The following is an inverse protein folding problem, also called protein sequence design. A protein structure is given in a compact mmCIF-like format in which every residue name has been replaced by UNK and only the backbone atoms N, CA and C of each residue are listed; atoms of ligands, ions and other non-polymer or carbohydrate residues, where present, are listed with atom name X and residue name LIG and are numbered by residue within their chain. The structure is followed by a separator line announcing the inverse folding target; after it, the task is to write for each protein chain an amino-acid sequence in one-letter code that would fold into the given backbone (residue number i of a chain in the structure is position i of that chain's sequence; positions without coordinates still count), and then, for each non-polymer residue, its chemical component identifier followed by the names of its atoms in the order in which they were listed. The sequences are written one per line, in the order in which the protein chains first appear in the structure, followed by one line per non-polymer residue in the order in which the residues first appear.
data_IF_721109736786
#
_entry.id   IF_721109736786
#
_cell.length_a   1.000
_cell.length_b   1.000
_cell.length_c   1.000
_cell.angle_alpha   90.00
_cell.angle_beta   90.00
_cell.angle_gamma   90.00
#
_symmetry.space_group_name_H-M   'P 1'
#
loop_
_entity.id
_entity.type
_entity.pdbx_description
1 polymer ?
#
# COMPACT_ATOMS: atom_id res chain seq x y z
N UNK A 1 21.67 12.49 34.28
CA UNK A 1 21.76 13.41 33.03
C UNK A 1 21.75 15.06 33.35
N UNK A 2 22.42 15.21 33.40
CA UNK A 2 22.49 17.52 33.01
C UNK A 2 21.51 17.45 32.14
N UNK A 3 21.15 18.88 31.90
CA UNK A 3 20.73 19.67 30.32
C UNK A 3 21.22 19.46 29.33
N UNK A 4 22.35 19.76 29.32
CA UNK A 4 23.22 19.79 28.46
C UNK A 4 23.35 18.34 27.74
N UNK A 5 23.90 18.01 28.00
CA UNK A 5 23.78 15.98 27.69
C UNK A 5 22.34 15.51 27.58
N UNK A 6 20.94 16.34 28.18
CA UNK A 6 19.34 15.83 28.06
C UNK A 6 19.61 16.50 25.71
N UNK A 7 20.35 17.92 26.12
CA UNK A 7 19.53 18.54 24.73
C UNK A 7 20.84 17.84 23.77
N UNK A 8 21.99 17.53 23.91
CA UNK A 8 22.80 16.75 22.40
C UNK A 8 22.36 15.40 22.43
N UNK A 9 21.52 14.81 23.02
CA UNK A 9 21.03 13.01 22.79
C UNK A 9 20.22 13.53 22.31
N UNK A 10 18.93 14.35 22.33
CA UNK A 10 17.54 15.17 21.63
C UNK A 10 17.90 15.26 20.06
N UNK A 11 19.17 16.34 20.13
CA UNK A 11 19.86 16.61 19.18
C UNK A 11 20.20 15.60 18.31
N UNK A 12 20.62 14.71 18.95
CA UNK A 12 21.23 13.45 17.73
C UNK A 12 20.23 12.27 17.26
N UNK A 13 19.25 12.28 18.25
CA UNK A 13 18.14 11.28 17.86
C UNK A 13 17.27 12.07 17.06
N UNK A 14 17.26 13.19 16.79
CA UNK A 14 15.78 13.63 15.98
C UNK A 14 17.10 13.77 14.37
N UNK A 15 18.13 14.23 14.53
CA UNK A 15 19.25 13.69 13.37
C UNK A 15 19.07 12.42 12.80
N UNK A 16 19.37 11.48 13.69
CA UNK A 16 19.07 9.93 13.05
C UNK A 16 17.72 9.79 12.56
N UNK A 17 16.77 10.26 13.43
CA UNK A 17 15.25 10.35 12.90
C UNK A 17 14.79 10.94 11.51
N UNK A 18 15.70 11.76 11.42
CA UNK A 18 15.50 12.27 9.93
C UNK A 18 15.87 11.52 9.10
N UNK A 19 16.88 10.83 9.25
CA UNK A 19 17.96 10.25 7.97
C UNK A 19 17.62 8.77 7.85
N UNK A 20 16.66 7.96 8.89
CA UNK A 20 16.28 7.01 8.41
C UNK A 20 15.02 7.54 7.39
N UNK A 21 15.68 6.43 6.21
CA UNK A 21 14.13 6.37 4.88
C UNK A 21 13.35 5.62 5.18
N UNK A 22 12.84 4.61 6.53
CA UNK A 22 11.82 4.24 6.86
C UNK A 22 10.77 4.98 7.46
N UNK A 23 9.37 5.13 6.79
CA UNK A 23 8.11 5.78 7.80
C UNK A 23 7.83 5.58 9.26
N UNK A 24 8.30 6.43 10.01
CA UNK A 24 8.28 6.25 11.46
C UNK A 24 7.48 7.62 12.21
N UNK A 25 6.80 7.33 12.65
CA UNK A 25 6.05 8.01 13.72
C UNK A 25 5.81 7.68 15.37
N UNK A 26 6.27 9.19 16.55
CA UNK A 26 5.67 8.83 17.77
C UNK A 26 4.57 8.84 18.01
N UNK A 27 3.57 8.27 18.51
CA UNK A 27 1.66 9.17 18.78
C UNK A 27 1.92 8.34 20.38
N UNK A 28 0.84 9.31 20.70
CA UNK A 28 0.38 9.24 21.66
C UNK A 28 -0.40 7.75 22.41
N UNK A 29 -0.60 7.42 23.36
CA UNK A 29 -1.64 6.23 23.26
C UNK A 29 -2.88 5.98 22.70
N UNK A 30 -3.65 7.91 22.66
CA UNK A 30 -4.72 7.81 21.81
C UNK A 30 -4.51 7.96 20.34
N UNK A 31 -3.45 7.83 19.56
CA UNK A 31 -2.90 8.19 18.32
C UNK A 31 -2.80 9.51 17.58
N UNK A 32 -2.55 10.70 18.63
CA UNK A 32 -1.95 11.57 18.46
C UNK A 32 -0.40 11.54 18.03
N UNK A 33 -0.12 12.41 17.07
CA UNK A 33 1.37 12.42 16.53
C UNK A 33 2.11 13.64 17.44
N UNK A 34 2.91 12.91 17.87
CA UNK A 34 3.88 13.83 18.52
C UNK A 34 5.56 14.13 17.90
N UNK A 35 5.84 12.94 17.22
CA UNK A 35 6.94 13.04 16.20
C UNK A 35 6.81 12.49 14.76
N UNK A 36 7.03 12.58 13.45
CA UNK A 36 7.52 12.06 12.37
C UNK A 36 8.27 12.20 11.65
N UNK A 37 9.16 11.40 11.40
CA UNK A 37 10.16 11.64 10.33
C UNK A 37 9.66 12.68 9.34
N UNK A 38 10.50 12.69 7.88
CA UNK A 38 10.43 12.80 6.40
C UNK A 38 9.80 12.21 6.08
N UNK A 39 10.37 10.40 6.14
CA UNK A 39 10.22 9.80 4.82
C UNK A 39 8.49 9.09 5.60
N UNK A 40 7.81 9.82 6.72
CA UNK A 40 6.52 8.70 7.25
C UNK A 40 5.67 10.44 6.98
N UNK A 41 6.35 11.65 7.05
CA UNK A 41 5.67 13.30 6.27
C UNK A 41 5.22 12.78 4.77
N UNK A 42 6.63 12.32 4.47
CA UNK A 42 6.39 12.18 2.81
C UNK A 42 5.07 11.27 2.48
N UNK A 43 4.98 10.53 3.16
CA UNK A 43 3.41 9.65 2.55
C UNK A 43 2.18 10.30 2.50
N UNK A 44 2.25 11.39 2.83
CA UNK A 44 1.39 11.61 3.05
C UNK A 44 1.25 13.52 2.31
N UNK A 45 2.59 13.35 1.49
CA UNK A 45 2.68 14.95 0.01
C UNK A 45 2.83 16.30 1.62
N UNK A 46 3.68 15.97 2.62
CA UNK A 46 3.69 16.94 3.71
C UNK A 46 4.88 16.92 4.17
N UNK A 47 5.18 17.69 5.49
CA UNK A 47 6.05 18.12 6.11
C UNK A 47 5.82 17.49 7.34
N UNK A 48 6.89 16.85 8.55
CA UNK A 48 7.11 16.55 9.74
C UNK A 48 6.11 17.65 10.91
N UNK A 49 6.49 19.03 10.96
CA UNK A 49 6.01 19.62 11.52
C UNK A 49 3.89 19.62 11.34
N UNK A 50 3.92 19.87 9.99
CA UNK A 50 2.16 19.58 9.68
C UNK A 50 1.60 18.31 9.98
N UNK A 51 1.99 17.29 9.99
CA UNK A 51 1.55 15.82 10.57
C UNK A 51 1.66 16.08 12.40
N UNK A 52 2.26 16.74 13.00
CA UNK A 52 2.71 16.60 14.35
C UNK A 52 1.32 17.19 14.95
N UNK A 53 0.50 16.71 16.03
CA UNK A 53 -0.97 16.85 16.65
C UNK A 53 -2.12 16.01 16.08
N UNK A 54 -2.11 15.82 14.65
CA UNK A 54 -2.88 14.88 14.14
C UNK A 54 -3.28 13.76 14.59
N UNK A 55 -4.19 13.16 14.06
CA UNK A 55 -4.60 11.44 14.86
C UNK A 55 -3.82 10.56 13.35
N UNK A 56 -3.30 9.79 13.82
CA UNK A 56 -2.43 8.81 12.90
C UNK A 56 -3.91 8.21 12.45
N UNK A 57 -4.81 7.81 12.85
CA UNK A 57 -6.05 6.82 12.30
C UNK A 57 -6.80 7.64 11.34
N UNK A 58 -6.45 9.35 11.08
CA UNK A 58 -7.49 10.50 10.27
C UNK A 58 -6.35 10.78 8.50
N UNK A 59 -5.21 10.03 9.10
CA UNK A 59 -4.05 9.99 8.24
C UNK A 59 -3.92 8.66 7.45
N UNK A 60 -4.57 7.45 8.17
CA UNK A 60 -4.34 5.88 7.57
C UNK A 60 -6.06 5.89 7.28
N UNK A 61 -6.45 5.44 6.67
CA UNK A 61 -7.99 4.43 6.68
C UNK A 61 -7.79 3.21 7.07
N UNK A 62 -7.85 2.63 7.99
CA UNK A 62 -8.07 1.02 8.44
C UNK A 62 -9.12 -0.15 7.42
N UNK A 63 -8.16 -0.80 7.17
CA UNK A 63 -9.21 -1.98 6.47
C UNK A 63 -10.12 -2.11 7.30
N UNK A 64 -11.33 -3.01 6.82
CA UNK A 64 -12.25 -3.41 7.68
C UNK A 64 -11.90 -4.53 8.61
N UNK A 65 -10.79 -5.50 8.26
CA UNK A 65 -9.81 -6.54 9.31
C UNK A 65 -9.36 -5.72 10.25
N UNK A 66 -8.73 -4.48 10.19
CA UNK A 66 -8.66 -3.29 10.90
C UNK A 66 -8.98 -3.03 12.15
N UNK A 67 -10.62 -3.13 12.19
CA UNK A 67 -11.21 -2.60 13.55
C UNK A 67 -10.65 -3.46 14.41
N UNK A 68 -11.36 -4.99 14.38
CA UNK A 68 -10.64 -6.31 15.34
C UNK A 68 -8.97 -5.99 15.22
N UNK A 69 -7.79 -5.50 15.15
CA UNK A 69 -6.72 -5.54 15.44
C UNK A 69 -6.48 -4.00 16.49
N UNK A 70 -7.21 -2.85 15.97
CA UNK A 70 -7.34 -1.67 16.86
C UNK A 70 -8.04 -2.25 18.50
N UNK A 71 -9.06 -2.60 18.29
CA UNK A 71 -9.99 -3.28 19.82
C UNK A 71 -8.77 -4.26 20.25
N UNK A 72 -7.89 -4.70 19.94
CA UNK A 72 -6.98 -5.38 20.54
C UNK A 72 -5.63 -4.82 20.94
N UNK A 73 -5.44 -4.01 19.98
CA UNK A 73 -4.26 -2.61 20.53
C UNK A 73 -5.01 -1.88 21.64
N UNK A 74 -6.08 -1.64 21.48
CA UNK A 74 -6.59 -0.91 22.97
C UNK A 74 -6.43 -1.48 24.26
N UNK A 75 -7.32 -2.67 23.79
CA UNK A 75 -7.14 -3.36 24.83
C UNK A 75 -6.10 -3.93 25.98
N UNK A 76 -5.08 -4.08 24.93
CA UNK A 76 -3.75 -4.54 25.43
C UNK A 76 -2.83 -3.40 26.06
N UNK A 77 -3.03 -1.79 25.20
CA UNK A 77 -2.76 -1.02 26.19
C UNK A 77 -3.21 -0.67 27.42
N UNK A 78 -4.54 -0.62 27.77
CA UNK A 78 -5.26 -0.91 28.94
C UNK A 78 -4.99 -2.29 30.49
N UNK A 79 -4.47 -3.01 29.54
CA UNK A 79 -3.59 -3.92 30.11
C UNK A 79 -2.27 -4.14 30.17
N UNK A 80 -2.04 -2.68 29.71
CA UNK A 80 -0.54 -2.89 30.02
C UNK A 80 0.69 -3.35 29.42
N UNK A 81 -0.12 -4.27 28.47
CA UNK A 81 0.87 -5.21 27.43
C UNK A 81 1.50 -4.33 26.21
N UNK A 82 2.87 -5.01 26.13
CA UNK A 82 3.89 -4.85 25.32
C UNK A 82 3.87 -5.21 23.87
N UNK A 83 2.81 -6.05 23.75
CA UNK A 83 2.92 -6.74 21.88
C UNK A 83 2.89 -5.60 21.29
N UNK A 84 3.85 -6.16 19.96
CA UNK A 84 3.86 -5.31 18.27
C UNK A 84 2.62 -5.99 18.08
N UNK A 85 1.83 -4.60 17.79
CA UNK A 85 0.21 -4.84 16.82
C UNK A 85 0.72 -4.62 15.56
N UNK A 86 -0.16 -5.38 14.65
CA UNK A 86 -0.16 -4.79 13.05
C UNK A 86 -1.74 -4.95 12.57
N UNK A 87 -1.49 -3.46 11.78
CA UNK A 87 -2.56 -3.00 11.31
C UNK A 87 -2.33 -2.64 10.08
N UNK A 88 -3.80 -3.48 8.94
CA UNK A 88 -3.61 -3.19 7.99
C UNK A 88 -4.71 -1.48 7.45
N UNK A 89 -3.86 -0.91 6.75
CA UNK A 89 -4.08 0.35 6.57
C UNK A 89 -3.89 0.28 4.77
N UNK A 90 -4.70 1.90 4.64
CA UNK A 90 -4.45 2.26 2.86
C UNK A 90 -4.65 3.88 3.62
N UNK A 91 -4.01 4.68 2.55
CA UNK A 91 -3.73 6.10 2.16
C UNK A 91 -3.54 6.54 0.79
N UNK A 92 -4.53 7.53 0.29
CA UNK A 92 -3.93 8.27 -0.60
C UNK A 92 -2.15 8.53 -0.64
N UNK A 93 -2.05 8.59 -2.29
CA UNK A 93 -1.02 8.78 -1.89
C UNK A 93 -0.63 10.03 -3.24
N UNK A 94 0.00 11.27 -2.34
CA UNK A 94 0.18 12.24 -3.00
C UNK A 94 -0.98 12.71 -4.18
N UNK A 95 -1.04 13.61 -4.93
CA UNK A 95 -1.89 14.63 -5.55
C UNK A 95 -2.49 14.08 -6.94
N UNK A 96 -2.24 12.56 -7.05
CA UNK A 96 -2.43 11.79 -8.10
C UNK A 96 -3.69 10.79 -8.12
N UNK A 97 -4.26 10.84 -6.60
CA UNK A 97 -5.65 9.86 -6.16
C UNK A 97 -5.04 8.62 -6.17
N UNK A 98 -3.76 8.23 -6.36
CA UNK A 98 -3.01 6.37 -6.14
C UNK A 98 -3.51 6.26 -4.79
N UNK A 99 -3.89 5.49 -4.47
CA UNK A 99 -3.66 4.33 -3.12
C UNK A 99 -3.21 3.46 -3.08
N UNK A 100 -2.63 3.94 -1.46
CA UNK A 100 -1.42 2.89 -1.15
C UNK A 100 -1.93 2.11 -0.20
N UNK A 101 -1.31 0.87 -0.13
CA UNK A 101 -1.94 0.01 1.06
C UNK A 101 -0.58 -0.36 1.63
N UNK A 102 -0.46 -0.93 2.88
CA UNK A 102 0.36 -1.30 3.89
C UNK A 102 0.23 -1.62 5.35
N UNK A 103 1.29 -2.12 5.80
CA UNK A 103 0.97 -2.56 7.31
C UNK A 103 1.85 -1.26 8.64
N UNK A 104 0.73 -1.03 9.08
CA UNK A 104 1.22 -0.18 10.57
C UNK A 104 1.73 -0.95 11.80
N UNK A 105 3.38 -1.12 11.96
CA UNK A 105 3.42 -2.14 12.89
C UNK A 105 3.30 -0.98 13.96
N UNK A 106 3.13 -1.34 15.28
CA UNK A 106 2.74 -0.33 16.47
C UNK A 106 3.19 -1.15 17.41
N UNK A 107 4.10 -0.75 18.01
CA UNK A 107 4.37 -0.93 19.61
C UNK A 107 4.65 -0.17 20.45
N UNK A 108 4.03 -0.54 21.45
CA UNK A 108 4.13 0.20 22.84
C UNK A 108 5.19 0.59 23.25
N UNK A 109 5.47 1.60 23.22
CA UNK A 109 7.03 1.84 24.11
C UNK A 109 7.37 3.02 25.20
N UNK A 110 7.87 2.91 25.96
CA UNK A 110 7.99 4.61 27.09
C UNK A 110 8.83 3.40 28.33
N UNK A 111 8.97 4.00 29.33
CA UNK A 111 9.13 3.56 31.04
C UNK A 111 7.63 3.61 31.93
N UNK A 112 8.23 2.35 32.15
CA UNK A 112 7.01 2.08 33.28
C UNK A 112 6.13 3.08 34.52
N UNK A 113 7.27 4.34 34.64
CA UNK A 113 6.67 5.65 34.94
C UNK A 113 6.07 6.01 34.61
N UNK A 114 5.39 6.66 33.09
CA UNK A 114 4.81 7.12 31.85
C UNK A 114 3.25 6.69 32.61
N UNK A 115 2.29 7.42 32.85
CA UNK A 115 0.98 7.01 33.28
C UNK A 115 0.45 6.12 32.06
N UNK A 116 0.97 6.88 30.46
CA UNK A 116 0.37 5.97 29.32
C UNK A 116 1.83 5.81 28.86
N UNK A 117 1.80 4.89 27.99
CA UNK A 117 2.79 4.77 26.54
C UNK A 117 2.47 4.98 25.85
N UNK A 118 3.58 5.62 25.17
CA UNK A 118 3.89 6.16 24.08
C UNK A 118 3.51 4.84 22.52
N UNK A 119 3.37 5.06 21.26
CA UNK A 119 3.40 4.14 20.41
C UNK A 119 4.08 4.48 19.31
N UNK A 120 5.44 3.43 19.21
CA UNK A 120 6.08 4.03 18.29
C UNK A 120 4.84 3.16 16.75
N UNK A 121 5.15 4.06 15.93
CA UNK A 121 4.19 3.45 14.70
C UNK A 121 5.72 3.29 13.58
N UNK A 122 5.44 1.99 12.63
CA UNK A 122 6.76 2.09 11.68
C UNK A 122 5.83 1.76 10.67
N UNK A 123 5.85 2.77 9.16
CA UNK A 123 4.97 2.20 8.14
C UNK A 123 5.77 1.10 6.70
N UNK A 124 5.19 -0.07 6.95
CA UNK A 124 5.43 -0.92 5.60
C UNK A 124 5.01 -0.65 4.51
N UNK A 125 5.14 -0.12 3.47
CA UNK A 125 4.79 -0.08 2.26
C UNK A 125 4.75 -1.28 1.43
N UNK A 126 3.21 -1.77 1.18
CA UNK A 126 3.49 -3.28 0.59
C UNK A 126 3.90 -2.64 -1.25
N UNK A 127 2.88 -2.01 -1.40
CA UNK A 127 2.73 -1.73 -3.28
C UNK A 127 2.08 -0.43 -3.12
N UNK A 128 2.32 0.41 -4.19
CA UNK A 128 1.73 1.12 -4.62
C UNK A 128 1.00 0.60 -5.56
N UNK A 129 -0.68 0.50 -4.90
CA UNK A 129 -1.76 0.30 -5.44
C UNK A 129 -1.70 1.86 -6.80
N UNK A 130 -1.83 1.17 -7.95
CA UNK A 130 -1.84 2.25 -9.15
C UNK A 130 -3.04 2.36 -8.74
N UNK A 131 -3.07 4.23 -8.85
CA UNK A 131 -4.64 4.43 -8.79
C UNK A 131 -5.05 4.01 -10.12
N UNK A 132 -6.21 3.11 -9.75
CA UNK A 132 -7.42 3.05 -11.01
C UNK A 132 -7.15 4.30 -11.59
N UNK A 133 -6.17 4.64 -12.71
CA UNK A 133 -6.29 5.45 -13.47
C UNK A 133 -7.35 4.76 -14.40
N UNK A 134 -8.05 5.66 -15.55
CA UNK A 134 -8.71 5.25 -16.26
C UNK A 134 -8.51 3.75 -16.59
N UNK A 135 -9.38 2.70 -16.34
CA UNK A 135 -8.98 1.59 -16.42
C UNK A 135 -8.33 1.56 -18.00
N UNK A 136 -7.30 1.52 -18.45
CA UNK A 136 -7.05 1.64 -20.29
C UNK A 136 -8.17 0.76 -20.70
N UNK A 137 -9.20 1.32 -21.25
CA UNK A 137 -10.87 0.79 -21.69
C UNK A 137 -10.37 -0.61 -21.90
N UNK A 138 -10.20 -1.69 -21.56
CA UNK A 138 -9.75 -2.89 -21.88
C UNK A 138 -11.49 -3.95 -21.72
N UNK A 139 -12.01 -4.32 -23.11
CA UNK A 139 -12.58 -4.69 -22.88
C UNK A 139 -12.45 -6.28 -22.20
N UNK A 140 -13.88 -7.23 -20.99
CA UNK A 140 -13.95 -8.62 -20.16
C UNK A 140 -12.94 -9.15 -21.19
N UNK A 141 -13.39 -9.83 -22.64
CA UNK A 141 -12.63 -10.43 -22.96
C UNK A 141 -10.94 -9.71 -23.40
N UNK A 142 -10.75 -8.76 -23.33
CA UNK A 142 -9.17 -8.37 -23.72
C UNK A 142 -8.81 -8.30 -22.36
N UNK A 143 -9.26 -8.18 -21.21
CA UNK A 143 -8.47 -8.81 -20.03
C UNK A 143 -8.42 -10.07 -19.60
N UNK A 144 -9.16 -11.38 -20.15
CA UNK A 144 -9.03 -12.72 -19.99
C UNK A 144 -8.42 -12.79 -20.67
N UNK A 145 -8.32 -12.37 -22.40
CA UNK A 145 -6.92 -12.95 -23.16
C UNK A 145 -5.91 -12.42 -22.53
N UNK A 146 -5.23 -11.57 -22.01
CA UNK A 146 -4.19 -10.81 -21.43
C UNK A 146 -4.08 -11.76 -20.21
N UNK A 147 -5.05 -12.12 -19.20
CA UNK A 147 -4.56 -13.10 -17.94
C UNK A 147 -3.98 -14.59 -18.57
N UNK A 148 -4.67 -15.15 -19.52
CA UNK A 148 -3.91 -16.27 -20.21
C UNK A 148 -2.92 -15.72 -20.85
N UNK A 149 -2.88 -14.82 -21.35
CA UNK A 149 -1.42 -14.22 -22.11
C UNK A 149 -0.05 -14.48 -20.53
N UNK A 150 -0.64 -14.32 -20.04
CA UNK A 150 0.91 -13.87 -18.75
C UNK A 150 0.73 -14.89 -18.17
N UNK A 151 -0.16 -16.35 -18.35
CA UNK A 151 0.30 -17.65 -17.68
C UNK A 151 1.30 -18.46 -19.10
N UNK A 152 1.83 -17.40 -20.33
CA UNK A 152 2.41 -18.29 -21.09
C UNK A 152 1.59 -19.41 -21.99
N UNK A 153 0.42 -18.86 -22.08
CA UNK A 153 -0.83 -19.62 -23.34
C UNK A 153 -0.42 -19.63 -24.43
N UNK A 154 -0.57 -20.97 -25.71
CA UNK A 154 -0.23 -20.39 -26.82
C UNK A 154 -1.58 -19.49 -27.27
N UNK A 155 -1.71 -18.97 -28.50
CA UNK A 155 -2.48 -18.37 -28.95
C UNK A 155 -4.02 -18.89 -29.23
N UNK A 156 -3.78 -20.28 -30.22
CA UNK A 156 -4.60 -21.08 -30.02
C UNK A 156 -5.48 -21.63 -28.22
N UNK A 157 -4.61 -22.04 -27.88
CA UNK A 157 -5.11 -22.28 -26.16
C UNK A 157 -6.11 -20.97 -25.73
N UNK A 158 -5.54 -19.84 -25.57
CA UNK A 158 -6.14 -18.36 -25.58
C UNK A 158 -7.76 -18.11 -26.11
N UNK A 159 -7.56 -18.87 -27.63
CA UNK A 159 -8.70 -18.64 -28.45
C UNK A 159 -9.74 -19.66 -28.19
N UNK A 160 -9.28 -21.04 -27.82
CA UNK A 160 -10.05 -22.12 -26.83
C UNK A 160 -10.68 -21.57 -25.80
N UNK A 161 -10.07 -21.17 -24.97
CA UNK A 161 -10.35 -20.85 -23.66
C UNK A 161 -11.89 -19.62 -23.48
N UNK A 162 -11.45 -18.80 -24.63
CA UNK A 162 -12.58 -17.26 -24.43
C UNK A 162 -13.45 -17.68 -25.58
N UNK A 163 -13.27 -18.61 -26.46
CA UNK A 163 -14.14 -18.82 -27.55
C UNK A 163 -13.97 -18.09 -28.85
N UNK A 164 -12.60 -17.57 -29.23
CA UNK A 164 -12.54 -17.14 -30.68
C UNK A 164 -11.29 -17.43 -31.17
N UNK A 165 -11.27 -17.23 -32.59
CA UNK A 165 -10.67 -17.98 -33.63
C UNK A 165 -8.95 -17.38 -32.80
N UNK A 166 -7.66 -18.01 -33.58
CA UNK A 166 -6.43 -17.55 -33.01
C UNK A 166 -6.51 -16.27 -33.59
N UNK A 167 -6.84 -15.84 -34.86
CA UNK A 167 -6.85 -14.33 -36.20
C UNK A 167 -7.55 -13.85 -34.97
N UNK A 168 -8.95 -13.94 -34.24
CA UNK A 168 -9.51 -12.69 -33.83
C UNK A 168 -8.22 -12.81 -31.84
N UNK A 169 -8.31 -13.62 -31.51
CA UNK A 169 -6.86 -13.23 -30.48
C UNK A 169 -5.47 -12.73 -30.66
N UNK A 170 -4.80 -12.51 -31.97
CA UNK A 170 -4.08 -12.17 -32.51
C UNK A 170 -4.71 -10.47 -33.02
N UNK A 171 -5.67 -10.44 -33.62
CA UNK A 171 -6.01 -9.15 -33.88
C UNK A 171 -6.30 -7.97 -32.41
N UNK A 172 -6.82 -8.72 -31.01
CA UNK A 172 -7.00 -8.34 -29.80
C UNK A 172 -5.59 -7.54 -29.27
N UNK A 173 -4.62 -8.64 -29.50
CA UNK A 173 -3.32 -8.54 -28.74
C UNK A 173 -2.67 -7.50 -29.74
N UNK A 174 -2.76 -7.51 -30.90
CA UNK A 174 -2.09 -6.82 -31.97
C UNK A 174 -2.60 -4.98 -31.64
N UNK A 175 -4.00 -4.95 -31.54
CA UNK A 175 -4.82 -3.86 -31.08
C UNK A 175 -4.30 -3.11 -29.69
N UNK A 176 -4.32 -4.09 -29.14
CA UNK A 176 -3.59 -3.60 -27.62
C UNK A 176 -1.90 -2.68 -27.73
N UNK A 177 -1.19 -4.16 -28.05
CA UNK A 177 0.25 -3.51 -28.42
C UNK A 177 0.31 -2.36 -29.40
N UNK A 178 -0.48 -1.69 -30.30
CA UNK A 178 -0.48 -0.48 -30.86
C UNK A 178 -1.01 0.60 -29.96
N UNK A 179 -2.18 0.31 -29.70
CA UNK A 179 -2.80 1.16 -28.02
C UNK A 179 -1.71 1.76 -27.09
N UNK A 180 -1.01 0.02 -26.76
CA UNK A 180 -0.17 0.66 -25.74
C UNK A 180 1.21 1.11 -25.81
N UNK A 181 1.25 0.84 -27.20
CA UNK A 181 3.02 1.42 -27.68
C UNK A 181 3.81 0.50 -27.57
N UNK A 182 3.34 -0.51 -27.53
CA UNK A 182 4.80 -1.93 -26.75
C UNK A 182 5.15 -2.46 -27.92
N UNK A 183 6.40 -3.00 -27.39
CA UNK A 183 6.97 -3.58 -29.03
C UNK A 183 6.53 -5.30 -29.26
N UNK A 184 6.33 -6.16 -28.08
CA UNK A 184 5.99 -7.51 -28.31
C UNK A 184 4.79 -7.48 -26.95
N UNK A 185 4.73 -9.32 -27.38
CA UNK A 185 3.59 -9.41 -26.27
C UNK A 185 4.46 -10.12 -24.67
N UNK A 186 5.65 -9.59 -24.26
CA UNK A 186 6.01 -10.12 -22.98
C UNK A 186 5.96 -8.61 -22.54
N UNK A 187 6.06 -7.46 -23.26
CA UNK A 187 6.11 -6.21 -23.09
C UNK A 187 4.39 -5.81 -22.78
N UNK A 188 3.49 -6.62 -23.85
CA UNK A 188 2.71 -5.95 -23.41
C UNK A 188 1.64 -6.27 -22.45
N UNK A 189 1.95 -7.59 -21.62
CA UNK A 189 1.94 -8.43 -20.42
C UNK A 189 2.46 -7.65 -19.16
N UNK A 190 3.71 -7.57 -19.03
CA UNK A 190 4.67 -6.13 -18.53
C UNK A 190 3.09 -4.87 -18.23
N UNK A 191 2.78 -4.26 -19.30
CA UNK A 191 2.25 -3.32 -19.65
C UNK A 191 0.79 -3.37 -18.88
N UNK A 192 0.45 -4.64 -19.03
CA UNK A 192 -0.60 -4.89 -17.99
C UNK A 192 -0.71 -4.91 -16.34
N UNK A 193 0.12 -5.17 -16.06
CA UNK A 193 0.48 -5.21 -15.12
C UNK A 193 0.42 -3.61 -14.74
N UNK A 194 1.37 -3.23 -15.03
CA UNK A 194 1.78 -1.75 -14.70
C UNK A 194 0.50 -0.55 -14.82
N UNK A 195 -0.29 -1.15 -15.45
CA UNK A 195 -1.73 -0.23 -15.78
C UNK A 195 -3.01 -0.78 -15.12
N UNK A 196 -2.78 -2.00 -13.86
CA UNK A 196 -3.56 -2.39 -13.23
C UNK A 196 -4.60 -3.31 -13.73
N UNK A 197 -4.14 -3.35 -14.98
CA UNK A 197 -5.13 -4.55 -15.75
C UNK A 197 -5.65 -5.97 -15.32
N UNK A 198 -4.09 -6.47 -14.58
CA UNK A 198 -3.83 -7.50 -14.35
C UNK A 198 -3.78 -7.50 -12.55
N UNK A 199 -4.29 -8.18 -11.80
CA UNK A 199 -4.04 -7.93 -10.78
C UNK A 199 -2.42 -8.88 -10.22
N UNK A 200 -1.58 -7.78 -9.52
CA UNK A 200 -0.37 -7.91 -9.30
C UNK A 200 -0.38 -9.52 -7.69
N UNK A 201 0.37 -10.02 -7.48
CA UNK A 201 0.39 -11.01 -6.29
C UNK A 201 -0.43 -12.35 -6.62
N UNK A 202 -0.47 -12.42 -7.71
CA UNK A 202 -2.14 -13.89 -7.37
C UNK A 202 -1.29 -14.56 -9.06
N UNK A 203 -1.45 -15.81 -8.45
CA UNK A 203 -1.22 -16.51 -9.93
C UNK A 203 -2.52 -17.94 -9.73
N UNK A 204 -2.94 -18.46 -10.69
CA UNK A 204 -2.74 -18.09 -11.91
C UNK A 204 -3.49 -16.66 -12.32
N UNK A 205 -3.00 -15.37 -13.00
CA UNK A 205 -2.86 -13.96 -12.97
C UNK A 205 -4.45 -13.77 -13.91
N UNK A 206 -4.66 -13.16 -12.57
CA UNK A 206 -6.64 -12.61 -13.14
C UNK A 206 -6.82 -11.30 -13.60
N UNK A 207 -7.90 -11.54 -14.45
CA UNK A 207 -8.27 -9.90 -14.89
C UNK A 207 -8.89 -8.95 -13.84
N UNK A 208 -8.53 -7.60 -13.02
CA UNK A 208 -8.69 -7.05 -12.13
C UNK A 208 -10.38 -6.56 -12.53
N UNK A 209 -11.18 -6.69 -13.58
CA UNK A 209 -12.31 -6.09 -13.49
C UNK A 209 -13.07 -7.18 -12.52
N UNK A 210 -13.19 -8.67 -12.99
CA UNK A 210 -13.51 -10.14 -12.51
C UNK A 210 -13.62 -10.11 -11.01
N UNK A 211 -12.88 -9.31 -10.46
CA UNK A 211 -12.62 -9.38 -8.75
C UNK A 211 -14.16 -8.49 -8.37
N UNK A 212 -14.24 -7.58 -8.94
CA UNK A 212 -15.25 -5.98 -9.12
C UNK A 212 -16.60 -6.90 -8.91
N UNK A 213 -17.15 -7.75 -9.83
CA UNK A 213 -18.16 -8.48 -10.02
C UNK A 213 -18.78 -9.32 -9.49
N UNK A 214 -17.61 -9.88 -8.14
CA UNK A 214 -17.84 -10.91 -7.05
C UNK A 214 -18.03 -10.21 -5.49
N UNK A 215 -17.85 -8.44 -5.97
CA UNK A 215 -17.57 -8.09 -4.49
C UNK A 215 -19.05 -7.60 -3.82
N UNK A 216 -19.93 -7.45 -4.91
CA UNK A 216 -20.82 -6.48 -4.69
C UNK A 216 -22.36 -6.88 -4.40
#
# INVERSE_FOLDING_TARGET
MNSEEYFAWRNHFLVLLDRIPVPIAVCTAQGEVTVANPAMAAEWGTVPGRVRGRNLLDLFRPSRNATAQLGRLAEALRLGRRSRYTIEVRWPAGTRGAEREGELLVDPVGDASLAYPMLLAVLRVRAEVPAAGPVAEVSEVEGRILALAATGATTAAIGKAVGLTVDGVNYHLSRLTRRWRVPNRTALVAKAYVLGVLAPGQWPPVFAGDQRSRGG
#
